data_IF_860698927432
#
_entry.id   IF_860698927432
#
_cell.length_a   1.000
_cell.length_b   1.000
_cell.length_c   1.000
_cell.angle_alpha   90.00
_cell.angle_beta   90.00
_cell.angle_gamma   90.00
#
_symmetry.space_group_name_H-M   'P 1'
#
loop_
_entity.id
_entity.type
_entity.pdbx_description
1 polymer ?
#
# COMPACT_ATOMS: atom_id res chain seq x y z
N UNK A 1 -23.34 2.90 2.33
CA UNK A 1 -22.72 3.52 3.46
C UNK A 1 -21.11 3.30 3.27
N UNK A 2 -20.97 4.25 2.76
CA UNK A 2 -19.12 4.65 2.11
C UNK A 2 -18.99 5.46 3.46
N UNK A 3 -17.69 4.79 4.27
CA UNK A 3 -17.36 5.74 5.24
C UNK A 3 -16.01 5.79 4.48
N UNK A 4 -14.81 6.60 3.94
CA UNK A 4 -13.67 6.46 3.37
C UNK A 4 -12.97 6.58 4.63
N UNK A 5 -11.54 5.87 4.14
CA UNK A 5 -10.63 5.83 4.81
C UNK A 5 -10.15 7.49 4.90
N UNK A 6 -9.90 7.88 6.25
CA UNK A 6 -8.41 8.94 6.65
C UNK A 6 -8.88 9.15 8.13
N UNK A 7 -8.36 8.57 8.88
CA UNK A 7 -7.89 8.74 10.03
C UNK A 7 -6.46 8.78 10.86
N UNK A 8 -5.63 9.98 10.54
CA UNK A 8 -4.32 10.04 11.28
C UNK A 8 -2.83 8.86 11.49
N UNK A 9 -1.95 9.51 11.11
CA UNK A 9 -0.62 9.82 11.25
C UNK A 9 -0.35 10.90 12.11
N UNK A 10 -0.44 10.76 13.07
CA UNK A 10 0.02 11.83 14.25
C UNK A 10 1.67 12.16 14.12
N UNK A 11 2.01 12.65 13.76
CA UNK A 11 3.33 13.35 14.11
C UNK A 11 3.51 14.03 15.47
N UNK A 12 4.57 13.18 16.28
CA UNK A 12 4.93 13.18 17.48
C UNK A 12 5.82 14.78 17.57
N UNK A 13 5.39 15.88 18.76
CA UNK A 13 6.42 16.45 18.78
C UNK A 13 7.78 16.43 19.92
N UNK A 14 9.15 16.57 19.24
CA UNK A 14 10.02 16.41 20.08
C UNK A 14 10.81 17.93 20.42
N UNK A 15 10.82 18.70 21.58
CA UNK A 15 11.57 19.50 22.26
C UNK A 15 13.46 19.36 21.68
N UNK A 16 14.06 20.39 21.39
CA UNK A 16 14.94 21.13 22.45
C UNK A 16 16.26 22.06 21.82
N UNK A 17 16.50 22.74 22.21
CA UNK A 17 18.03 23.56 22.49
C UNK A 17 18.50 23.99 21.71
N UNK A 18 18.96 25.70 21.07
CA UNK A 18 19.85 26.21 20.44
C UNK A 18 21.44 25.90 21.49
N UNK A 19 22.35 26.01 21.26
CA UNK A 19 23.74 27.08 21.36
C UNK A 19 24.38 27.51 19.66
N UNK A 20 24.81 28.55 20.32
CA UNK A 20 25.42 29.65 19.36
C UNK A 20 26.64 29.11 18.74
N UNK A 21 27.37 30.23 17.55
CA UNK A 21 28.29 30.44 16.57
C UNK A 21 28.82 29.20 16.27
N UNK A 22 29.67 28.91 14.64
CA UNK A 22 30.35 30.50 14.08
C UNK A 22 30.41 31.01 12.75
N UNK A 23 30.77 31.96 12.12
CA UNK A 23 30.85 32.44 10.71
C UNK A 23 30.86 30.87 9.82
N UNK A 24 29.79 31.59 8.67
CA UNK A 24 30.42 30.49 7.60
C UNK A 24 29.66 31.39 6.39
N UNK A 25 30.92 32.74 6.11
CA UNK A 25 30.63 33.67 4.79
C UNK A 25 31.33 32.79 3.77
N UNK A 26 30.81 32.20 2.19
CA UNK A 26 30.91 31.33 1.48
C UNK A 26 30.78 29.95 1.35
N UNK A 27 29.34 29.45 2.09
CA UNK A 27 29.13 28.09 1.48
C UNK A 27 27.75 28.14 0.82
N UNK A 28 26.85 29.04 -0.22
CA UNK A 28 25.47 29.54 -0.23
C UNK A 28 25.69 28.71 -1.55
N UNK A 29 25.98 27.89 -2.43
CA UNK A 29 25.80 27.28 -3.71
C UNK A 29 26.09 26.17 -4.31
N UNK A 30 26.78 25.40 -3.41
CA UNK A 30 27.49 23.60 -3.55
C UNK A 30 26.17 23.11 -2.87
N UNK A 31 25.51 23.48 -1.64
CA UNK A 31 24.94 22.61 -0.68
C UNK A 31 23.43 22.19 -1.64
N UNK A 32 22.57 22.73 -1.96
CA UNK A 32 21.58 22.95 -2.63
C UNK A 32 21.50 21.57 -3.87
N UNK A 33 22.39 22.13 -4.59
CA UNK A 33 22.43 21.02 -6.14
C UNK A 33 23.53 19.65 -5.45
N UNK A 34 24.09 19.53 -4.05
CA UNK A 34 24.11 18.31 -3.78
C UNK A 34 23.28 17.92 -3.39
N UNK A 35 22.31 18.59 -2.70
CA UNK A 35 21.12 18.05 -1.67
C UNK A 35 20.09 17.46 -2.42
N UNK A 36 19.89 18.45 -3.77
CA UNK A 36 19.27 18.23 -5.01
C UNK A 36 19.33 16.79 -5.74
N UNK A 37 20.84 16.52 -5.81
CA UNK A 37 21.51 15.21 -6.76
C UNK A 37 21.40 14.45 -5.61
N UNK A 38 21.62 13.97 -3.93
CA UNK A 38 20.80 13.09 -3.38
C UNK A 38 20.05 12.48 -2.78
N UNK A 39 19.16 13.29 -3.22
CA UNK A 39 17.70 13.05 -3.54
C UNK A 39 17.48 12.23 -4.52
N UNK A 40 17.44 13.40 -5.62
CA UNK A 40 17.75 12.41 -6.74
C UNK A 40 18.29 10.90 -6.94
N UNK A 41 19.18 10.73 -6.11
CA UNK A 41 19.57 9.19 -6.15
C UNK A 41 18.87 8.42 -5.33
N UNK A 42 18.16 8.61 -4.27
CA UNK A 42 17.39 8.30 -3.56
C UNK A 42 16.18 7.85 -4.08
N UNK A 43 15.82 9.23 -4.91
CA UNK A 43 14.08 8.37 -5.49
C UNK A 43 14.46 7.31 -6.45
N UNK A 44 15.51 7.66 -7.35
CA UNK A 44 15.84 6.65 -8.42
C UNK A 44 16.16 4.93 -7.22
N UNK A 45 17.03 4.79 -6.93
CA UNK A 45 16.90 4.20 -6.08
C UNK A 45 15.73 2.91 -5.57
N UNK A 46 14.92 4.03 -5.03
CA UNK A 46 13.37 3.94 -4.44
C UNK A 46 12.67 3.61 -5.81
N UNK A 47 12.76 3.56 -6.97
CA UNK A 47 11.95 3.41 -8.13
C UNK A 47 12.05 2.04 -8.37
N UNK A 48 13.39 1.92 -8.11
CA UNK A 48 14.15 0.43 -8.62
C UNK A 48 13.57 -0.19 -7.97
N UNK A 49 13.88 -0.24 -6.70
CA UNK A 49 13.09 -1.38 -5.83
C UNK A 49 11.51 -1.94 -5.65
N UNK A 50 10.85 -0.80 -6.04
CA UNK A 50 9.30 -0.54 -5.99
C UNK A 50 9.25 -1.46 -7.85
N UNK A 51 10.07 -1.14 -8.50
CA UNK A 51 9.91 -1.92 -10.11
C UNK A 51 10.38 -3.68 -9.89
N UNK A 52 11.26 -4.01 -9.23
CA UNK A 52 11.54 -5.16 -8.67
C UNK A 52 10.48 -5.92 -7.94
N UNK A 53 9.61 -5.17 -6.93
CA UNK A 53 8.18 -5.50 -6.56
C UNK A 53 7.18 -5.88 -7.24
N UNK A 54 7.20 -5.19 -8.57
CA UNK A 54 6.15 -5.14 -9.69
C UNK A 54 6.81 -6.72 -10.06
N UNK A 55 8.01 -6.72 -10.61
CA UNK A 55 8.73 -8.51 -11.41
C UNK A 55 7.90 -9.23 -10.56
N UNK A 56 8.46 -9.13 -9.07
CA UNK A 56 8.22 -10.59 -8.28
C UNK A 56 6.32 -10.83 -7.63
N UNK A 57 5.48 -9.68 -8.31
CA UNK A 57 4.81 -10.08 -8.28
C UNK A 57 4.03 -10.08 -7.01
N UNK A 58 4.70 -9.10 -6.26
CA UNK A 58 4.44 -9.71 -4.42
C UNK A 58 3.23 -8.85 -3.94
N UNK A 59 3.09 -8.08 -5.00
CA UNK A 59 1.62 -7.02 -4.58
C UNK A 59 0.16 -7.46 -5.18
N UNK A 60 0.36 -8.70 -5.92
CA UNK A 60 -1.08 -9.25 -6.44
C UNK A 60 -1.04 -10.69 -5.93
N UNK A 61 -1.18 -11.19 -4.66
CA UNK A 61 -1.64 -12.16 -4.35
C UNK A 61 -2.87 -11.91 -3.68
N UNK A 62 -3.58 -13.03 -3.22
CA UNK A 62 -4.65 -13.55 -3.04
C UNK A 62 -4.15 -13.50 -0.91
N UNK A 63 -5.16 -12.58 -0.49
CA UNK A 63 -4.64 -12.70 1.30
C UNK A 63 -5.24 -14.07 1.95
N UNK A 64 -6.06 -15.08 1.36
CA UNK A 64 -6.37 -16.12 1.73
C UNK A 64 -5.59 -17.46 1.81
N UNK A 65 -5.20 -17.43 0.51
CA UNK A 65 -4.33 -18.83 0.01
C UNK A 65 -2.26 -18.02 -0.21
N UNK A 66 -2.54 -16.94 0.33
CA UNK A 66 -0.89 -16.06 0.22
C UNK A 66 -0.17 -16.44 -1.62
N UNK A 67 -1.41 -17.25 -2.25
CA UNK A 67 -0.69 -17.12 -3.72
C UNK A 67 -0.83 -16.15 -4.81
N UNK A 68 -0.34 -16.06 -5.93
CA UNK A 68 -0.95 -15.29 -7.03
C UNK A 68 -2.42 -15.47 -7.45
N UNK A 69 -3.32 -14.71 -7.60
CA UNK A 69 -4.82 -14.65 -7.86
C UNK A 69 -4.89 -15.91 -9.26
N UNK A 70 -5.00 -16.52 -8.58
CA UNK A 70 -6.33 -18.09 -9.61
C UNK A 70 -7.98 -17.75 -9.90
N UNK A 71 -8.07 -16.73 -10.85
CA UNK A 71 -9.70 -16.60 -11.08
C UNK A 71 -9.90 -15.68 -10.12
N UNK A 72 -9.72 -14.43 -9.89
CA UNK A 72 -9.94 -13.55 -9.16
C UNK A 72 -11.40 -13.09 -9.13
N UNK A 73 -11.95 -13.26 -8.51
CA UNK A 73 -13.59 -12.57 -7.91
C UNK A 73 -13.51 -11.36 -7.08
N UNK A 74 -14.37 -10.18 -7.24
CA UNK A 74 -14.56 -9.20 -6.60
C UNK A 74 -16.00 -9.41 -6.44
N UNK A 75 -16.17 -8.84 -4.91
CA UNK A 75 -17.65 -9.05 -4.34
C UNK A 75 -18.34 -7.21 -5.03
N UNK A 76 -19.46 -6.92 -5.18
CA UNK A 76 -20.58 -6.28 -5.47
C UNK A 76 -20.60 -5.49 -4.74
N UNK A 77 -20.41 -5.88 -3.28
CA UNK A 77 -20.78 -5.34 -1.65
C UNK A 77 -19.11 -4.03 -1.23
N UNK A 78 -18.52 -4.94 -1.55
CA UNK A 78 -17.53 -4.30 -0.77
C UNK A 78 -16.06 -4.09 -1.21
N UNK A 79 -15.77 -4.58 -2.73
CA UNK A 79 -14.74 -4.99 -3.55
C UNK A 79 -13.45 -5.39 -3.25
N UNK A 80 -13.45 -6.48 -2.29
CA UNK A 80 -12.41 -7.01 -2.13
C UNK A 80 -12.46 -8.30 -2.89
N UNK A 81 -11.30 -8.79 -3.41
CA UNK A 81 -10.76 -9.57 -4.34
C UNK A 81 -9.64 -10.89 -3.82
N UNK A 82 -10.76 -11.76 -4.05
CA UNK A 82 -9.65 -13.47 -3.78
C UNK A 82 -10.27 -13.91 -4.68
N UNK A 83 -9.09 -15.14 -4.65
CA UNK A 83 -9.67 -16.17 -5.87
C UNK A 83 -11.20 -17.02 -5.62
N UNK A 84 -11.46 -17.21 -7.00
CA UNK A 84 -13.05 -18.36 -6.83
C UNK A 84 -13.15 -19.27 -5.72
N UNK A 85 -11.89 -20.16 -5.61
CA UNK A 85 -12.18 -20.92 -4.68
C UNK A 85 -12.11 -20.92 -3.45
N UNK A 86 -11.06 -19.69 -3.09
CA UNK A 86 -11.34 -18.66 -1.75
C UNK A 86 -12.83 -18.21 -1.26
N UNK A 87 -13.44 -17.18 -2.47
CA UNK A 87 -14.50 -17.44 -1.81
C UNK A 87 -15.62 -18.13 -1.65
N UNK A 88 -15.69 -19.07 -2.62
CA UNK A 88 -16.67 -19.97 -2.57
C UNK A 88 -16.33 -21.15 -0.63
N UNK A 89 -15.16 -21.13 -0.88
CA UNK A 89 -14.54 -22.01 1.07
C UNK A 89 -15.46 -20.91 1.92
N UNK A 90 -14.78 -19.73 1.79
CA UNK A 90 -15.35 -18.82 2.64
C UNK A 90 -17.33 -18.78 2.86
N UNK A 91 -17.37 -18.72 1.74
CA UNK A 91 -18.86 -18.85 1.66
C UNK A 91 -19.62 -19.49 1.29
N UNK A 92 -19.47 -21.29 1.69
CA UNK A 92 -19.66 -22.27 2.08
C UNK A 92 -20.33 -22.56 3.24
N UNK A 93 -19.27 -21.94 4.05
CA UNK A 93 -19.60 -21.70 5.78
C UNK A 93 -20.30 -20.15 6.37
N UNK A 94 -20.24 -19.61 5.88
CA UNK A 94 -20.41 -18.20 6.66
C UNK A 94 -20.17 -17.05 5.15
N UNK A 95 -21.94 -16.65 4.87
CA UNK A 95 -22.50 -15.49 4.23
C UNK A 95 -21.70 -14.57 4.13
N UNK A 96 -20.65 -13.87 4.31
CA UNK A 96 -19.62 -12.55 4.90
C UNK A 96 -18.60 -12.84 4.10
N UNK A 97 -17.91 -11.60 3.96
CA UNK A 97 -16.52 -11.15 3.01
C UNK A 97 -15.90 -11.37 3.75
N UNK A 98 -14.78 -12.53 3.53
CA UNK A 98 -13.29 -12.92 4.75
C UNK A 98 -12.65 -11.86 4.79
N UNK A 99 -12.70 -10.72 4.21
CA UNK A 99 -11.82 -9.53 4.71
C UNK A 99 -12.38 -8.39 5.56
N UNK A 100 -13.66 -8.34 5.48
CA UNK A 100 -14.14 -6.82 6.07
C UNK A 100 -15.74 -7.36 6.28
N UNK A 101 -15.77 -9.11 6.31
CA UNK A 101 -17.49 -9.63 6.81
C UNK A 101 -18.51 -8.79 6.43
N UNK A 102 -18.63 -8.06 5.18
CA UNK A 102 -20.20 -7.37 4.71
C UNK A 102 -20.64 -8.85 4.31
N UNK A 103 -21.96 -8.70 4.43
CA UNK A 103 -22.66 -10.01 3.81
C UNK A 103 -22.69 -10.01 1.93
N UNK A 104 -22.55 -10.67 1.95
CA UNK A 104 -21.68 -11.38 0.40
C UNK A 104 -22.45 -13.01 -0.15
N UNK A 105 -23.19 -12.95 -1.13
CA UNK A 105 -23.11 -14.13 -1.82
C UNK A 105 -22.59 -14.61 -2.91
N UNK A 106 -22.57 -16.00 -3.34
CA UNK A 106 -21.96 -16.69 -4.77
C UNK A 106 -22.85 -15.38 -5.55
N UNK A 107 -23.60 -15.02 -5.74
CA UNK A 107 -24.27 -14.29 -6.51
C UNK A 107 -23.96 -12.91 -7.02
N UNK A 108 -23.51 -12.32 -5.41
CA UNK A 108 -22.36 -10.91 -5.72
C UNK A 108 -21.06 -11.27 -6.05
N UNK A 109 -20.52 -11.76 -6.88
CA UNK A 109 -19.16 -12.16 -7.09
C UNK A 109 -19.08 -11.94 -8.69
N UNK A 110 -18.05 -10.84 -8.93
CA UNK A 110 -17.75 -10.62 -10.36
C UNK A 110 -16.59 -11.09 -10.71
N UNK A 111 -15.71 -11.76 -11.81
CA UNK A 111 -14.88 -12.07 -12.23
C UNK A 111 -14.00 -10.54 -12.56
N UNK A 112 -13.08 -10.41 -12.59
CA UNK A 112 -11.80 -9.09 -12.48
C UNK A 112 -10.40 -9.58 -13.20
N UNK A 113 -10.00 -9.21 -13.91
CA UNK A 113 -8.38 -9.26 -14.09
C UNK A 113 -7.26 -8.31 -13.67
N UNK A 114 -5.78 -8.68 -13.23
CA UNK A 114 -5.33 -8.09 -11.70
C UNK A 114 -3.91 -7.91 -13.20
#
# INVERSE_FOLDING_TARGET
RIRAFLLLLSSSSSSSCAPRTCKNSEIEKVTEEESAATTMEALKARIRELEKQILRGDRYKCLICMDSYTMPLTSIQCWHVHCEECWLRTLGNKKLCPQCNTITSPGDLRRVYL
#
